data_IF_262691155407
#
_entry.id   IF_262691155407
#
_cell.length_a   1.000
_cell.length_b   1.000
_cell.length_c   1.000
_cell.angle_alpha   90.00
_cell.angle_beta   90.00
_cell.angle_gamma   90.00
#
_symmetry.space_group_name_H-M   'P 1'
#
loop_
_entity.id
_entity.type
_entity.pdbx_description
1 polymer ?
#
# COMPACT_ATOMS: atom_id res chain seq x y z
N UNK A 1 1.39 -11.95 11.19
CA UNK A 1 0.23 -12.67 11.14
C UNK A 1 0.38 -13.67 10.07
N UNK A 2 -0.47 -13.07 8.86
CA UNK A 2 -0.16 -14.26 8.16
C UNK A 2 0.77 -14.86 7.07
N UNK A 3 1.78 -13.92 7.15
CA UNK A 3 3.17 -14.23 6.97
C UNK A 3 3.91 -15.73 7.66
N UNK A 4 3.63 -15.63 9.02
CA UNK A 4 4.13 -16.60 9.85
C UNK A 4 3.09 -17.90 9.23
N UNK A 5 1.98 -17.59 8.68
CA UNK A 5 1.52 -19.19 8.91
C UNK A 5 1.20 -19.28 7.30
N UNK A 6 1.79 -18.61 6.44
CA UNK A 6 2.10 -19.11 4.90
C UNK A 6 3.62 -19.35 5.25
N UNK A 7 4.60 -18.96 6.08
CA UNK A 7 5.72 -19.30 6.19
C UNK A 7 5.92 -20.98 6.64
N UNK A 8 4.54 -21.31 7.96
CA UNK A 8 4.72 -22.42 8.16
C UNK A 8 3.84 -23.65 7.74
N UNK A 9 3.24 -23.46 6.98
CA UNK A 9 1.87 -23.91 6.16
C UNK A 9 1.81 -25.31 5.67
N UNK A 10 3.10 -25.14 4.96
CA UNK A 10 4.37 -26.32 3.67
C UNK A 10 4.49 -27.67 5.17
N UNK A 11 4.82 -27.17 6.38
CA UNK A 11 4.96 -27.94 7.41
C UNK A 11 4.07 -28.74 8.44
N UNK A 12 2.69 -27.36 9.25
CA UNK A 12 1.57 -27.83 9.98
C UNK A 12 0.93 -28.12 9.83
N UNK A 13 0.33 -27.33 8.26
CA UNK A 13 -0.73 -27.30 7.58
C UNK A 13 -1.45 -25.86 8.19
N UNK A 14 -2.03 -24.99 7.56
CA UNK A 14 -2.94 -23.96 8.07
C UNK A 14 -3.79 -24.07 9.52
N UNK A 15 -4.69 -25.13 9.70
CA UNK A 15 -5.82 -25.18 10.81
C UNK A 15 -4.85 -25.46 11.72
N UNK A 16 -3.32 -26.08 12.02
CA UNK A 16 -3.38 -26.30 13.45
C UNK A 16 -2.87 -24.67 13.54
N UNK A 17 -1.91 -23.93 13.27
CA UNK A 17 -1.48 -23.16 13.81
C UNK A 17 -2.51 -22.16 13.35
N UNK A 18 -3.06 -21.63 13.08
CA UNK A 18 -5.02 -20.93 13.16
C UNK A 18 -5.66 -21.47 14.60
N UNK A 19 -5.37 -22.74 14.77
CA UNK A 19 -6.14 -23.07 16.56
C UNK A 19 -5.26 -22.59 17.34
N UNK A 20 -3.89 -22.22 17.22
CA UNK A 20 -3.34 -21.87 18.16
C UNK A 20 -2.87 -20.57 18.13
N UNK A 21 -2.95 -19.98 17.16
CA UNK A 21 -3.12 -17.88 16.90
C UNK A 21 -4.38 -17.34 17.41
N UNK A 22 -5.47 -18.67 18.19
CA UNK A 22 -6.47 -18.18 17.67
C UNK A 22 -6.99 -16.99 16.52
N UNK A 23 -6.88 -17.87 15.15
CA UNK A 23 -7.69 -16.94 14.35
C UNK A 23 -8.22 -18.17 13.21
N UNK A 24 -9.43 -17.66 13.17
CA UNK A 24 -10.27 -18.46 12.66
C UNK A 24 -10.06 -19.03 10.63
N UNK A 25 -9.64 -20.18 10.45
CA UNK A 25 -9.01 -20.36 8.83
C UNK A 25 -10.18 -19.38 7.96
N UNK A 26 -11.28 -19.57 8.10
CA UNK A 26 -11.76 -18.94 6.69
C UNK A 26 -10.76 -17.45 7.13
N UNK A 27 -10.78 -16.94 7.97
CA UNK A 27 -10.03 -14.86 7.85
C UNK A 27 -8.58 -15.43 7.34
N UNK A 28 -8.30 -16.50 7.51
CA UNK A 28 -6.67 -16.63 6.52
C UNK A 28 -7.00 -17.12 5.45
N UNK A 29 -7.81 -18.01 4.20
CA UNK A 29 -8.39 -18.06 3.43
C UNK A 29 -8.84 -17.00 2.50
N UNK A 30 -9.81 -15.79 3.12
CA UNK A 30 -10.11 -14.95 3.08
C UNK A 30 -9.27 -13.87 2.78
N UNK A 31 -8.05 -13.85 3.51
CA UNK A 31 -7.35 -12.45 3.17
C UNK A 31 -6.19 -13.55 2.46
N UNK A 32 -6.01 -14.62 1.87
CA UNK A 32 -5.34 -14.97 1.35
C UNK A 32 -6.05 -14.99 -0.23
N UNK A 33 -7.77 -15.05 -0.23
CA UNK A 33 -7.99 -14.67 -1.52
C UNK A 33 -7.57 -13.46 -2.36
N UNK A 34 -8.07 -12.42 -0.92
CA UNK A 34 -7.97 -10.72 -1.26
C UNK A 34 -6.36 -10.38 -1.64
N UNK A 35 -5.49 -11.46 -1.33
CA UNK A 35 -3.83 -11.20 -1.76
C UNK A 35 -3.50 -11.58 -3.34
N UNK A 36 -4.51 -12.98 -3.54
CA UNK A 36 -4.71 -13.93 -4.47
C UNK A 36 -5.03 -13.54 -6.13
N UNK A 37 -5.83 -12.64 -6.18
CA UNK A 37 -7.33 -12.84 -6.67
C UNK A 37 -7.22 -11.29 -7.30
N UNK A 38 -7.00 -10.68 -7.83
CA UNK A 38 -6.98 -8.67 -8.21
C UNK A 38 -8.46 -8.62 -8.64
N UNK A 39 -9.19 -10.20 -8.93
CA UNK A 39 -10.60 -9.96 -9.10
C UNK A 39 -11.54 -9.26 -7.85
N UNK A 40 -11.23 -10.06 -6.92
CA UNK A 40 -11.88 -9.69 -5.62
C UNK A 40 -11.32 -8.52 -4.97
N UNK A 41 -10.05 -7.91 -5.38
CA UNK A 41 -9.89 -6.80 -5.45
C UNK A 41 -10.87 -5.30 -5.73
N UNK A 42 -11.69 -4.79 -4.84
CA UNK A 42 -12.57 -3.47 -5.48
C UNK A 42 -12.45 -2.58 -6.59
N UNK A 43 -13.25 -2.47 -7.20
CA UNK A 43 -12.31 -1.35 -8.63
C UNK A 43 -11.45 -0.24 -7.85
N UNK A 44 -11.33 0.29 -7.18
CA UNK A 44 -10.63 1.26 -6.38
C UNK A 44 -9.06 0.35 -6.23
N UNK A 45 -8.68 -0.60 -5.74
CA UNK A 45 -7.53 -1.34 -5.63
C UNK A 45 -6.64 -1.25 -6.77
N UNK A 46 -8.15 -2.24 -7.76
CA UNK A 46 -7.05 -2.62 -9.30
C UNK A 46 -6.71 -0.89 -10.23
N UNK A 47 -7.58 0.11 -9.73
CA UNK A 47 -7.10 1.42 -9.99
C UNK A 47 -5.89 1.40 -9.00
N UNK A 48 -5.98 1.54 -8.11
CA UNK A 48 -4.42 2.18 -7.12
C UNK A 48 -3.56 0.78 -7.92
N UNK A 49 -3.10 -0.22 -8.11
CA UNK A 49 -2.42 -1.08 -8.34
C UNK A 49 -1.91 -0.65 -10.11
N UNK A 50 -2.79 0.09 -10.96
CA UNK A 50 -2.14 0.60 -12.14
C UNK A 50 -1.79 1.51 -11.65
N UNK A 51 -1.67 2.99 -10.91
CA UNK A 51 -1.64 4.13 -10.75
C UNK A 51 -0.07 4.09 -9.70
N UNK A 52 0.07 3.36 -8.86
CA UNK A 52 1.03 2.88 -8.18
C UNK A 52 2.83 2.49 -9.15
N UNK A 53 2.52 2.24 -10.50
CA UNK A 53 4.10 2.43 -11.01
C UNK A 53 3.99 3.76 -11.73
N UNK A 54 3.26 4.40 -12.11
CA UNK A 54 3.08 5.71 -12.57
C UNK A 54 3.49 7.00 -11.27
N UNK A 55 2.60 6.57 -10.38
CA UNK A 55 3.03 7.49 -8.87
C UNK A 55 5.18 7.58 -8.83
N UNK A 56 4.97 6.10 -8.91
CA UNK A 56 6.58 5.49 -8.73
C UNK A 56 7.58 6.19 -9.79
N UNK A 57 7.26 6.22 -11.26
CA UNK A 57 7.75 6.77 -12.38
C UNK A 57 8.16 8.23 -12.04
N UNK A 58 6.57 8.99 -11.74
CA UNK A 58 7.02 10.23 -11.43
C UNK A 58 8.16 10.52 -10.14
N UNK A 59 7.74 10.29 -9.52
CA UNK A 59 8.81 10.26 -8.38
C UNK A 59 10.45 10.16 -8.88
N UNK A 60 10.49 8.89 -9.08
CA UNK A 60 11.82 8.91 -9.55
C UNK A 60 12.50 9.94 -10.73
N UNK A 61 11.68 10.03 -12.13
CA UNK A 61 11.76 11.04 -12.55
C UNK A 61 12.31 12.21 -12.52
N UNK A 62 11.86 12.68 -11.08
CA UNK A 62 11.97 14.05 -10.29
C UNK A 62 13.19 14.08 -9.09
N UNK A 63 13.39 13.03 -9.68
CA UNK A 63 14.72 12.59 -7.96
C UNK A 63 14.64 12.45 -6.78
N UNK A 64 13.35 12.31 -6.37
CA UNK A 64 12.57 12.40 -5.09
C UNK A 64 12.29 13.23 -4.68
N UNK A 65 12.56 14.27 -5.03
CA UNK A 65 12.34 15.90 -4.47
C UNK A 65 10.82 16.08 -4.72
N UNK A 66 9.88 15.53 -5.09
CA UNK A 66 8.54 15.91 -5.39
C UNK A 66 7.71 15.18 -3.92
N UNK A 67 7.31 15.76 -3.20
CA UNK A 67 6.08 15.34 -2.45
C UNK A 67 4.72 14.71 -3.24
N UNK A 68 4.01 14.70 -1.95
CA UNK A 68 2.36 14.14 -2.76
C UNK A 68 1.80 15.44 -3.50
N UNK A 69 2.08 16.57 -3.40
CA UNK A 69 1.28 17.92 -3.88
C UNK A 69 2.35 17.97 -5.58
N UNK A 70 3.17 17.81 -5.56
CA UNK A 70 3.57 17.75 -6.76
C UNK A 70 3.55 16.90 -7.88
N UNK A 71 3.97 15.46 -7.22
CA UNK A 71 3.21 14.37 -8.22
C UNK A 71 1.66 14.32 -8.42
N UNK A 72 0.91 14.84 -7.64
CA UNK A 72 -0.40 14.54 -7.81
C UNK A 72 -0.45 15.29 -9.04
N UNK A 73 -0.44 17.00 -8.74
CA UNK A 73 -0.44 17.70 -9.92
C UNK A 73 0.10 17.14 -11.27
N UNK A 74 1.28 16.60 -11.39
CA UNK A 74 2.13 15.72 -12.46
C UNK A 74 1.43 14.75 -13.14
N UNK A 75 0.35 13.96 -12.71
CA UNK A 75 -0.52 12.71 -12.66
C UNK A 75 -1.30 13.56 -13.14
N UNK A 76 -2.24 14.28 -12.72
CA UNK A 76 -2.90 15.62 -12.93
C UNK A 76 -2.47 15.85 -14.49
N UNK A 77 -1.40 16.46 -14.90
CA UNK A 77 -1.08 17.17 -16.06
C UNK A 77 -1.01 15.95 -17.62
N UNK A 78 -0.37 14.83 -17.14
CA UNK A 78 -0.21 13.88 -17.74
C UNK A 78 -1.76 13.03 -18.05
N UNK A 79 -3.17 13.55 -17.36
CA UNK A 79 -4.50 12.91 -17.90
C UNK A 79 -4.82 12.05 -17.22
N UNK A 80 -4.23 11.71 -15.73
CA UNK A 80 -4.67 10.77 -14.44
C UNK A 80 -5.78 11.55 -14.17
N UNK A 81 -7.23 10.89 -13.99
CA UNK A 81 -8.01 11.44 -12.82
C UNK A 81 -7.94 11.23 -11.64
N UNK A 82 -6.90 11.48 -11.04
CA UNK A 82 -6.97 10.81 -9.25
C UNK A 82 -6.98 11.87 -8.74
N UNK A 83 -7.44 11.69 -6.98
CA UNK A 83 -7.85 12.38 -6.18
C UNK A 83 -6.77 12.96 -5.16
N UNK A 84 -6.12 13.50 -4.58
CA UNK A 84 -5.10 13.85 -3.99
C UNK A 84 -4.80 12.69 -2.96
N UNK A 85 -6.06 12.85 -2.03
CA UNK A 85 -5.55 11.53 -1.08
C UNK A 85 -5.50 10.15 -1.33
N UNK A 86 -5.92 9.90 -2.83
CA UNK A 86 -5.32 8.78 -3.35
C UNK A 86 -3.32 8.69 -3.96
N UNK A 87 -3.30 9.48 -4.37
CA UNK A 87 -1.51 9.56 -4.02
C UNK A 87 -1.08 9.52 -3.26
N UNK A 88 -1.59 10.37 -1.72
CA UNK A 88 -1.23 10.35 -0.63
C UNK A 88 -1.22 9.21 -0.18
N UNK A 89 -2.07 8.12 -0.41
CA UNK A 89 -1.81 6.73 0.28
C UNK A 89 -1.42 6.17 -0.58
N UNK A 90 -1.15 6.29 -1.76
CA UNK A 90 -0.07 5.28 -2.72
C UNK A 90 1.51 5.71 -2.01
N UNK A 91 1.45 7.00 -2.03
CA UNK A 91 3.13 7.29 -1.74
C UNK A 91 3.15 6.90 -0.35
N UNK A 92 2.36 6.69 0.66
CA UNK A 92 2.58 5.65 2.09
C UNK A 92 3.03 4.41 1.98
N UNK A 93 2.35 3.68 0.76
CA UNK A 93 1.95 2.32 0.99
C UNK A 93 3.36 2.33 0.03
N UNK A 94 4.40 3.09 -0.45
CA UNK A 94 4.98 2.66 -1.52
C UNK A 94 6.67 2.94 -0.67
N UNK A 95 6.38 4.08 0.91
CA UNK A 95 7.28 4.57 1.47
C UNK A 95 7.97 5.59 1.07
N UNK A 96 7.62 6.61 -0.66
CA UNK A 96 7.58 7.35 -0.84
C UNK A 96 7.82 8.37 0.05
N UNK A 97 8.95 9.54 0.31
CA UNK A 97 8.69 11.01 0.77
C UNK A 97 9.42 11.89 0.21
N UNK A 98 9.03 12.91 -0.49
CA UNK A 98 9.42 14.25 -1.22
C UNK A 98 10.24 15.07 -0.02
N UNK A 99 10.95 15.35 -0.69
CA UNK A 99 12.70 16.27 0.08
C UNK A 99 11.87 17.21 0.39
N UNK A 100 11.80 18.05 1.92
CA UNK A 100 11.04 19.35 2.36
C UNK A 100 12.65 20.32 2.70
N UNK A 101 12.35 21.37 2.40
CA UNK A 101 13.12 22.55 2.77
C UNK A 101 12.64 23.08 3.74
N UNK A 102 12.49 23.19 4.98
CA UNK A 102 11.72 24.06 5.94
C UNK A 102 10.86 23.26 7.13
N UNK A 103 10.13 24.18 8.12
CA UNK A 103 9.49 23.47 8.58
C UNK A 103 7.82 22.95 8.27
N UNK A 104 7.81 22.12 9.19
CA UNK A 104 6.68 20.72 8.68
C UNK A 104 4.77 21.25 8.41
N UNK A 105 4.90 21.78 7.23
CA UNK A 105 3.86 22.70 7.01
C UNK A 105 2.37 21.01 6.62
N UNK A 106 2.19 20.39 7.18
CA UNK A 106 1.10 19.38 7.07
C UNK A 106 1.61 18.48 6.43
N UNK A 107 2.65 17.53 6.96
CA UNK A 107 2.92 16.72 6.86
C UNK A 107 3.05 15.50 7.90
N UNK A 108 2.34 15.63 8.74
CA UNK A 108 1.88 15.15 10.65
C UNK A 108 2.25 13.25 9.76
N UNK A 109 2.90 12.84 9.52
CA UNK A 109 3.52 11.28 9.29
C UNK A 109 3.46 11.07 10.61
N UNK A 110 2.16 10.97 11.47
CA UNK A 110 2.39 10.01 12.97
C UNK A 110 1.90 8.73 12.20
N UNK A 111 3.40 8.08 12.19
CA UNK A 111 3.40 6.89 12.32
C UNK A 111 3.01 6.06 13.76
N UNK A 112 2.06 5.40 14.38
CA UNK A 112 1.99 4.82 15.40
C UNK A 112 2.87 3.25 15.15
N UNK A 113 4.15 3.22 15.48
CA UNK A 113 4.80 1.93 15.44
C UNK A 113 4.01 1.14 16.45
N UNK A 114 3.34 -0.14 15.33
CA UNK A 114 2.22 -0.96 15.81
C UNK A 114 3.05 -2.02 16.61
N UNK A 115 2.81 -1.78 17.73
CA UNK A 115 3.40 -3.43 18.69
C UNK A 115 2.16 -4.45 18.47
#
# INVERSE_FOLDING_TARGET
MIAFIDEHRDAYGVEPICRVLPIAPSTYHERLAKRRDPALQSARARRDEELKPEVLRVFAENFGVYGVRKVWRQMKREGFDVARCTVQRLMRDLGLQGVIRGKRDCQDFRVRPGG
#
